data_IF_136836187500
#
_entry.id   IF_136836187500
#
_cell.length_a   1.000
_cell.length_b   1.000
_cell.length_c   1.000
_cell.angle_alpha   90.00
_cell.angle_beta   90.00
_cell.angle_gamma   90.00
#
_symmetry.space_group_name_H-M   'P 1'
#
loop_
_entity.id
_entity.type
_entity.pdbx_description
1 polymer ?
#
# COMPACT_ATOMS: atom_id res chain seq x y z
N UNK A 1 34.79 22.17 35.14
CA UNK A 1 34.08 21.11 35.36
C UNK A 1 32.57 20.89 34.58
N UNK A 2 32.02 22.66 34.40
CA UNK A 2 31.24 22.21 33.73
C UNK A 2 30.89 22.14 32.16
N UNK A 3 32.08 22.32 31.32
CA UNK A 3 32.34 21.69 29.85
C UNK A 3 31.96 20.59 29.89
N UNK A 4 32.51 19.75 30.79
CA UNK A 4 32.22 18.09 30.60
C UNK A 4 30.87 17.49 30.42
N UNK A 5 29.75 18.45 30.89
CA UNK A 5 28.66 18.74 31.75
C UNK A 5 27.50 18.91 30.59
N UNK A 6 27.85 19.81 29.71
CA UNK A 6 27.59 20.43 28.44
C UNK A 6 27.84 19.32 27.17
N UNK A 7 29.05 18.96 27.06
CA UNK A 7 29.09 17.86 26.52
C UNK A 7 28.18 16.41 26.18
N UNK A 8 28.26 16.20 27.52
CA UNK A 8 27.35 15.02 28.12
C UNK A 8 25.41 15.18 27.42
N UNK A 9 25.23 16.35 28.16
CA UNK A 9 24.17 16.79 27.52
C UNK A 9 23.82 16.83 25.97
N UNK A 10 25.04 17.07 25.20
CA UNK A 10 24.67 17.20 23.65
C UNK A 10 24.84 15.83 23.20
N UNK A 11 25.72 14.72 23.74
CA UNK A 11 25.62 13.65 23.41
C UNK A 11 24.23 12.76 23.26
N UNK A 12 23.16 13.14 24.54
CA UNK A 12 21.90 12.22 25.17
C UNK A 12 21.25 13.25 23.88
N UNK A 13 21.37 14.49 23.57
CA UNK A 13 20.22 14.87 22.68
C UNK A 13 20.34 14.21 21.14
N UNK A 14 21.54 14.18 20.77
CA UNK A 14 22.14 13.52 19.79
C UNK A 14 21.63 12.23 19.18
N UNK A 15 21.96 11.18 20.88
CA UNK A 15 21.01 10.05 20.97
C UNK A 15 19.66 9.82 20.70
N UNK A 16 18.78 10.92 21.09
CA UNK A 16 17.44 11.01 20.97
C UNK A 16 16.82 11.76 20.16
N UNK A 17 17.44 12.23 19.24
CA UNK A 17 16.89 12.19 17.63
C UNK A 17 16.65 10.94 17.50
N UNK A 18 14.94 10.86 17.12
CA UNK A 18 14.74 9.65 17.34
C UNK A 18 14.73 8.83 15.70
N UNK A 19 15.70 7.21 15.37
CA UNK A 19 15.52 6.36 13.81
C UNK A 19 14.08 6.61 13.82
N UNK A 20 13.43 7.50 12.97
CA UNK A 20 12.70 7.51 12.28
C UNK A 20 12.28 6.19 11.55
N UNK A 21 11.95 5.16 12.24
CA UNK A 21 11.51 4.02 10.96
C UNK A 21 11.06 4.77 9.61
N UNK A 22 11.08 4.83 8.95
CA UNK A 22 10.02 5.42 7.51
C UNK A 22 10.98 4.25 6.85
N UNK A 23 9.28 3.50 6.59
CA UNK A 23 9.37 2.95 5.05
C UNK A 23 9.57 3.82 4.08
N UNK A 24 11.09 3.26 3.08
CA UNK A 24 11.10 4.21 1.78
C UNK A 24 9.95 3.63 1.22
N UNK A 25 9.03 4.40 0.07
CA UNK A 25 7.73 3.75 -0.21
C UNK A 25 7.18 4.75 -1.31
N UNK A 26 5.92 4.50 -1.88
CA UNK A 26 5.40 5.48 -2.42
C UNK A 26 4.56 6.64 -1.85
N UNK A 27 4.83 7.17 -0.26
CA UNK A 27 4.61 7.74 0.68
C UNK A 27 5.75 8.31 1.17
N UNK A 28 7.04 8.42 0.81
CA UNK A 28 7.88 8.98 1.26
C UNK A 28 7.85 10.42 1.43
N UNK A 29 7.40 11.28 1.13
CA UNK A 29 6.73 12.65 0.90
C UNK A 29 5.76 13.02 1.46
N UNK A 30 4.71 11.88 1.70
CA UNK A 30 3.74 12.26 2.72
C UNK A 30 3.99 11.96 4.06
N UNK A 31 3.65 12.24 4.97
CA UNK A 31 3.88 11.92 6.64
C UNK A 31 3.08 10.68 6.78
N UNK A 32 3.14 9.91 6.13
CA UNK A 32 2.32 8.43 6.47
C UNK A 32 3.21 7.25 7.17
N UNK A 33 3.23 7.26 8.30
CA UNK A 33 3.71 6.36 9.21
C UNK A 33 2.90 5.00 9.44
N UNK A 34 4.27 4.04 9.67
CA UNK A 34 3.79 2.83 9.10
C UNK A 34 2.01 2.34 10.18
N UNK A 35 2.31 3.08 11.31
CA UNK A 35 1.18 2.59 12.50
C UNK A 35 -0.13 3.23 12.00
N UNK A 36 -0.10 4.03 10.78
CA UNK A 36 -1.21 4.76 10.56
C UNK A 36 -2.35 3.77 9.65
N UNK A 37 -1.57 2.72 9.02
CA UNK A 37 -2.45 1.75 8.56
C UNK A 37 -2.33 0.91 9.71
N UNK A 38 -0.96 0.12 10.03
CA UNK A 38 -1.27 -1.06 10.84
C UNK A 38 -1.47 -0.85 12.55
N UNK A 39 -1.87 -1.88 12.99
CA UNK A 39 -2.22 -1.88 14.67
C UNK A 39 -0.80 -1.91 15.22
N UNK A 40 -0.10 -3.51 14.60
CA UNK A 40 1.50 -3.74 15.01
C UNK A 40 1.75 -3.84 14.01
N UNK A 41 3.38 -3.56 14.30
CA UNK A 41 4.59 -4.07 12.90
C UNK A 41 4.96 -5.21 12.87
N UNK A 42 4.58 -6.11 11.67
CA UNK A 42 4.80 -7.52 11.97
C UNK A 42 5.70 -8.08 12.43
N UNK A 43 6.31 -7.78 12.92
CA UNK A 43 7.98 -7.93 13.18
C UNK A 43 8.03 -8.92 13.70
N UNK A 44 8.77 -9.99 13.39
CA UNK A 44 8.58 -11.53 13.79
C UNK A 44 7.58 -12.64 12.93
N UNK A 45 6.89 -12.37 11.99
CA UNK A 45 5.81 -13.24 11.54
C UNK A 45 4.69 -13.33 11.82
N UNK A 46 3.93 -12.49 12.41
CA UNK A 46 2.57 -11.92 13.00
C UNK A 46 2.15 -11.82 11.71
N UNK A 47 0.43 -11.99 11.82
CA UNK A 47 -0.36 -11.78 10.41
C UNK A 47 -0.25 -10.69 10.46
N UNK A 48 -0.58 -9.65 9.63
CA UNK A 48 -0.98 -8.29 9.11
C UNK A 48 -2.43 -7.89 9.76
N UNK A 49 -2.12 -6.72 10.60
CA UNK A 49 -3.38 -6.57 11.25
C UNK A 49 -3.50 -4.87 10.84
N UNK A 50 -4.73 -4.76 10.80
CA UNK A 50 -5.15 -3.22 9.99
C UNK A 50 -6.36 -2.70 11.41
N UNK A 51 -6.21 -1.20 11.81
CA UNK A 51 -7.16 -0.64 12.25
C UNK A 51 -8.74 -0.65 11.69
N UNK A 52 -8.97 -0.60 10.59
CA UNK A 52 -9.92 -1.21 9.78
C UNK A 52 -9.86 -1.70 8.82
N UNK A 53 -10.61 -1.95 7.69
CA UNK A 53 -10.89 -2.40 6.65
C UNK A 53 -9.36 -1.49 5.53
N UNK A 54 -8.96 -2.40 5.01
CA UNK A 54 -7.69 -1.90 3.91
C UNK A 54 -8.02 -0.71 3.03
N UNK A 55 -9.44 -1.08 2.65
CA UNK A 55 -10.16 -0.15 1.35
C UNK A 55 -9.73 1.29 1.79
N UNK A 56 -10.98 1.38 3.63
CA UNK A 56 -11.12 2.52 4.33
C UNK A 56 -9.74 3.39 4.68
N UNK A 57 -9.11 2.54 4.97
CA UNK A 57 -7.38 3.34 4.89
C UNK A 57 -7.21 3.79 3.69
N UNK A 58 -6.83 3.33 2.69
CA UNK A 58 -6.45 3.89 1.54
C UNK A 58 -7.36 5.48 1.09
N UNK A 59 -8.80 4.84 1.21
CA UNK A 59 -9.83 5.80 0.76
C UNK A 59 -9.61 7.46 2.19
N UNK A 60 -9.03 7.20 3.23
CA UNK A 60 -8.92 8.62 3.78
C UNK A 60 -8.24 9.64 2.63
N UNK A 61 -7.32 9.13 1.84
CA UNK A 61 -6.50 9.97 1.50
C UNK A 61 -6.73 10.13 -0.32
N UNK A 62 -6.96 8.34 -0.71
CA UNK A 62 -7.16 8.14 -2.15
C UNK A 62 -9.17 8.48 -2.04
N UNK A 63 -9.98 9.47 -1.67
CA UNK A 63 -11.33 9.45 -1.51
C UNK A 63 -11.71 9.43 -2.76
N UNK A 64 -10.65 10.68 -3.97
CA UNK A 64 -11.49 10.68 -5.60
C UNK A 64 -10.75 9.41 -6.19
N UNK A 65 -10.57 8.08 -5.71
CA UNK A 65 -10.87 7.00 -6.70
C UNK A 65 -11.92 6.28 -6.23
N UNK A 66 -12.18 6.47 -5.37
CA UNK A 66 -13.65 5.43 -4.72
C UNK A 66 -14.43 5.13 -5.46
N UNK A 67 -14.81 3.87 -6.13
CA UNK A 67 -15.68 3.75 -6.74
C UNK A 67 -17.16 3.64 -6.77
N UNK A 68 -17.66 5.09 -5.95
CA UNK A 68 -18.61 5.69 -6.21
C UNK A 68 -18.49 6.79 -7.46
N UNK A 69 -19.44 6.63 -8.27
CA UNK A 69 -19.77 7.74 -9.52
C UNK A 69 -20.05 8.25 -9.19
N UNK A 70 -19.28 9.73 -8.32
CA UNK A 70 -20.16 10.48 -8.16
C UNK A 70 -19.59 12.03 -9.27
N UNK A 71 -18.48 11.89 -10.40
CA UNK A 71 -17.95 12.30 -11.30
C UNK A 71 -17.34 11.39 -12.41
N UNK A 72 -18.89 12.18 -13.16
CA UNK A 72 -18.69 11.67 -14.73
C UNK A 72 -17.56 12.49 -15.11
N UNK A 73 -16.69 11.81 -15.25
CA UNK A 73 -14.99 12.02 -16.42
C UNK A 73 -13.74 11.29 -15.87
N UNK A 74 -14.17 10.51 -15.08
CA UNK A 74 -12.87 9.65 -14.57
C UNK A 74 -12.26 8.38 -14.92
N UNK A 75 -11.36 8.54 -15.73
CA UNK A 75 -10.85 7.22 -16.73
C UNK A 75 -11.54 5.99 -15.60
N UNK A 76 -11.57 5.01 -16.40
CA UNK A 76 -12.24 3.45 -16.02
C UNK A 76 -11.38 3.10 -14.67
N UNK A 77 -11.96 2.96 -13.57
CA UNK A 77 -11.49 2.81 -12.44
C UNK A 77 -12.46 1.14 -12.03
N UNK A 78 -11.26 0.32 -11.48
CA UNK A 78 -11.64 -1.36 -11.60
C UNK A 78 -12.83 -1.04 -10.45
N UNK A 79 -13.81 -1.80 -10.11
CA UNK A 79 -14.27 -1.94 -9.11
C UNK A 79 -13.54 -2.61 -8.01
N UNK A 80 -13.64 -2.09 -6.89
CA UNK A 80 -13.01 -2.74 -5.49
C UNK A 80 -14.63 -2.90 -4.47
N UNK A 81 -13.60 -3.68 -3.39
CA UNK A 81 -14.60 -4.41 -2.11
C UNK A 81 -15.49 -5.17 -2.94
N UNK A 82 -15.03 -5.79 -4.06
CA UNK A 82 -16.20 -6.46 -4.72
C UNK A 82 -15.67 -8.12 -4.72
N UNK A 83 -16.58 -9.15 -4.43
CA UNK A 83 -16.12 -10.92 -4.75
C UNK A 83 -15.88 -11.19 -6.31
N UNK A 84 -14.91 -11.64 -6.86
CA UNK A 84 -14.63 -11.96 -8.22
C UNK A 84 -15.53 -13.25 -8.71
N UNK A 85 -16.36 -13.01 -9.03
CA UNK A 85 -16.95 -14.40 -9.83
C UNK A 85 -15.64 -15.65 -10.28
N UNK A 86 -14.82 -15.17 -10.59
CA UNK A 86 -13.91 -15.86 -11.34
C UNK A 86 -12.36 -16.19 -9.97
N UNK A 87 -11.33 -16.87 -10.32
CA UNK A 87 -10.24 -16.99 -9.96
C UNK A 87 -9.53 -16.07 -10.00
N UNK A 88 -8.25 -15.24 -9.36
CA UNK A 88 -7.62 -14.23 -8.93
C UNK A 88 -6.27 -14.72 -8.74
N UNK A 89 -5.37 -14.27 -9.30
CA UNK A 89 -4.16 -14.89 -9.18
C UNK A 89 -3.58 -14.93 -7.83
N UNK A 90 -2.69 -15.81 -7.19
CA UNK A 90 -2.60 -16.13 -6.08
C UNK A 90 -1.49 -15.17 -5.13
N UNK A 91 -0.52 -14.84 -6.37
CA UNK A 91 0.26 -13.48 -6.46
C UNK A 91 -0.61 -11.70 -6.04
N UNK A 92 -1.95 -12.02 -6.03
CA UNK A 92 -2.71 -10.72 -6.18
C UNK A 92 -3.65 -11.05 -4.76
N UNK A 93 -3.40 -10.56 -3.76
CA UNK A 93 -3.90 -11.15 -2.75
C UNK A 93 -5.51 -10.47 -2.77
N UNK A 94 -6.36 -11.25 -2.07
CA UNK A 94 -7.67 -10.42 -1.45
C UNK A 94 -8.11 -10.15 0.06
N UNK A 95 -8.58 -9.27 -0.07
CA UNK A 95 -9.15 -8.92 1.99
C UNK A 95 -9.86 -10.49 2.14
N UNK A 96 -9.63 -10.18 3.27
CA UNK A 96 -10.42 -11.33 4.89
C UNK A 96 -11.60 -11.63 4.75
N UNK A 97 -12.18 -10.96 3.52
CA UNK A 97 -13.46 -11.52 3.02
C UNK A 97 -13.77 -11.59 1.50
N UNK A 98 -12.26 -12.09 1.04
CA UNK A 98 -12.43 -12.44 -0.63
C UNK A 98 -12.45 -11.62 -1.37
N UNK A 99 -12.69 -10.45 -1.58
CA UNK A 99 -12.97 -9.26 -2.28
C UNK A 99 -11.58 -8.93 -2.70
N UNK A 100 -11.96 -8.01 -4.30
CA UNK A 100 -10.69 -7.41 -4.24
C UNK A 100 -10.76 -6.21 -3.94
N UNK A 101 -9.67 -5.53 -3.52
CA UNK A 101 -9.30 -4.07 -2.80
C UNK A 101 -8.28 -3.73 -3.56
N UNK A 102 -7.93 -2.56 -3.05
CA UNK A 102 -6.30 -1.62 -3.69
C UNK A 102 -5.44 -2.44 -3.53
N UNK A 103 -5.02 -3.01 -2.50
CA UNK A 103 -3.71 -3.77 -2.11
C UNK A 103 -3.72 -4.79 -3.25
N UNK A 104 -5.08 -5.29 -4.19
CA UNK A 104 -5.06 -6.21 -4.59
C UNK A 104 -4.09 -6.57 -6.34
N UNK A 105 -4.15 -4.76 -6.66
CA UNK A 105 -3.45 -4.76 -7.83
C UNK A 105 -2.25 -3.77 -7.66
N UNK A 106 -2.09 -3.15 -6.93
CA UNK A 106 -1.42 -2.34 -6.14
C UNK A 106 0.00 -2.75 -4.76
N UNK A 107 1.02 -2.35 -5.16
CA UNK A 107 2.13 -2.63 -4.61
C UNK A 107 2.47 -1.17 -3.55
N UNK A 108 2.71 -1.41 -2.36
CA UNK A 108 2.45 0.06 -1.50
C UNK A 108 4.16 -0.14 -0.45
N UNK A 109 4.74 -1.89 -0.51
CA UNK A 109 5.93 -1.66 0.30
C UNK A 109 6.86 -1.64 -0.89
N UNK A 110 8.38 -1.55 -0.64
CA UNK A 110 9.07 -1.51 -1.76
C UNK A 110 9.96 -3.19 -1.87
N UNK A 111 9.99 -3.68 -0.80
CA UNK A 111 10.04 -4.86 -0.59
C UNK A 111 9.35 -6.49 -1.13
N UNK A 112 8.22 -5.18 -1.21
CA UNK A 112 7.27 -6.15 -2.47
C UNK A 112 7.05 -5.77 -4.23
N UNK A 113 8.30 -5.16 -3.76
CA UNK A 113 8.07 -4.60 -6.01
C UNK A 113 9.44 -6.32 -6.47
N UNK A 114 8.72 -6.65 -7.52
CA UNK A 114 9.89 -7.28 -8.45
C UNK A 114 10.69 -6.18 -9.03
N UNK A 115 12.03 -6.76 -8.89
CA UNK A 115 13.20 -5.70 -8.99
C UNK A 115 13.34 -4.83 -10.41
N UNK A 116 12.43 -4.91 -11.04
CA UNK A 116 12.71 -4.13 -12.38
C UNK A 116 11.35 -3.56 -12.64
N UNK A 117 12.00 -2.57 -13.46
CA UNK A 117 11.04 -1.05 -13.32
C UNK A 117 9.69 -0.83 -12.82
N UNK A 118 9.70 0.42 -11.86
CA UNK A 118 8.53 1.02 -10.88
C UNK A 118 7.31 0.97 -12.40
N UNK A 119 6.53 -0.27 -12.31
CA UNK A 119 5.31 0.00 -12.99
C UNK A 119 4.22 1.10 -12.55
N UNK A 120 3.93 1.79 -13.79
CA UNK A 120 3.07 3.10 -13.86
C UNK A 120 1.72 2.69 -12.37
N UNK A 121 1.94 3.68 -11.70
CA UNK A 121 0.60 4.06 -10.52
C UNK A 121 1.12 2.46 -9.97
N UNK A 122 1.85 2.08 -9.27
CA UNK A 122 2.13 1.13 -8.34
C UNK A 122 1.55 0.12 -8.42
N UNK A 123 1.35 -0.69 -10.10
CA UNK A 123 0.51 -1.62 -10.11
C UNK A 123 1.60 -2.74 -9.86
N UNK A 124 0.72 -4.19 -9.47
CA UNK A 124 1.57 -5.41 -9.37
C UNK A 124 2.09 -6.29 -10.69
N UNK A 125 1.75 -5.75 -11.88
CA UNK A 125 1.96 -6.01 -13.18
C UNK A 125 2.06 -4.69 -14.11
N UNK A 126 2.50 -4.99 -15.50
CA UNK A 126 2.96 -4.25 -16.56
C UNK A 126 1.19 -3.43 -16.49
N UNK A 127 1.26 -2.50 -16.67
CA UNK A 127 -0.39 -1.57 -17.16
C UNK A 127 -0.73 -2.31 -19.22
N UNK A 128 -1.96 -1.56 -19.07
CA UNK A 128 -2.58 -2.28 -20.66
C UNK A 128 -3.39 -3.60 -20.46
N UNK A 129 -3.59 -3.66 -21.70
CA UNK A 129 -4.58 -4.95 -21.69
C UNK A 129 -4.13 -6.30 -21.22
N UNK A 130 -2.70 -6.65 -21.35
CA UNK A 130 -2.67 -8.04 -20.39
C UNK A 130 -2.39 -7.68 -19.04
N UNK A 131 -2.70 -6.61 -18.36
CA UNK A 131 -3.24 -6.49 -17.11
C UNK A 131 -4.63 -6.97 -17.00
N UNK A 132 -5.65 -6.32 -17.93
CA UNK A 132 -7.11 -6.88 -17.96
C UNK A 132 -7.28 -8.38 -17.89
N UNK A 133 -6.64 -9.18 -18.78
CA UNK A 133 -6.63 -10.29 -18.92
C UNK A 133 -6.24 -11.54 -17.54
N UNK A 134 -5.14 -10.92 -16.87
CA UNK A 134 -4.93 -11.12 -15.63
C UNK A 134 -5.75 -12.65 -15.10
N UNK A 135 -7.08 -11.29 -14.82
CA UNK A 135 -8.48 -12.22 -14.35
C UNK A 135 -9.63 -12.22 -15.23
N UNK A 136 -9.73 -11.34 -16.15
CA UNK A 136 -10.47 -11.42 -17.44
C UNK A 136 -9.82 -12.17 -18.62
N UNK A 137 -10.11 -13.64 -18.26
CA UNK A 137 -9.41 -14.79 -19.77
C UNK A 137 -10.38 -15.05 -20.56
N UNK A 138 -11.65 -14.60 -20.37
CA UNK A 138 -12.69 -14.47 -21.13
C UNK A 138 -13.03 -13.85 -22.38
N UNK A 139 -11.71 -12.47 -22.23
CA UNK A 139 -11.81 -11.63 -22.91
C UNK A 139 -10.63 -12.03 -24.39
N UNK A 140 -10.10 -13.08 -24.27
CA UNK A 140 -9.13 -13.77 -25.16
C UNK A 140 -9.68 -14.85 -26.02
N UNK A 141 -11.46 -14.72 -26.14
CA UNK A 141 -11.85 -15.74 -27.12
C UNK A 141 -12.37 -14.90 -28.05
N UNK A 142 -12.70 -14.98 -28.98
CA UNK A 142 -13.05 -14.31 -30.19
C UNK A 142 -14.53 -14.24 -30.19
#
# INVERSE_FOLDING_TARGET
MMLRFFLFFLITVWFFSGSSLFAAGPHDDSQVRCLDCHVALPLGGGGLRFHVDIQDICLRCHGAYSCKPQQAGSEFRHPVSVVAPFPIPADMPLDEKNRIGCITCHLFHEETRAKEDLPVYLLRRPFGPTFCITCHRKLLVP
#
